data_IF_740761798337
#
_entry.id   IF_740761798337
#
_cell.length_a   1.000
_cell.length_b   1.000
_cell.length_c   1.000
_cell.angle_alpha   90.00
_cell.angle_beta   90.00
_cell.angle_gamma   90.00
#
_symmetry.space_group_name_H-M   'P 1'
#
loop_
_entity.id
_entity.type
_entity.pdbx_description
1 polymer ?
#
# COMPACT_ATOMS: atom_id res chain seq x y z
N UNK A 1 -2.00 21.85 -53.51
CA UNK A 1 -2.55 21.17 -52.82
C UNK A 1 -2.16 20.27 -52.08
N UNK A 2 -1.92 21.24 -50.46
CA UNK A 2 -2.57 20.50 -49.20
C UNK A 2 -3.02 19.48 -48.76
N UNK A 3 -2.88 18.62 -48.18
CA UNK A 3 -3.40 18.40 -46.76
C UNK A 3 -2.90 17.22 -45.97
N UNK A 4 -2.44 17.96 -44.62
CA UNK A 4 -2.12 17.77 -43.91
C UNK A 4 -1.60 16.38 -42.77
N UNK A 5 -0.62 16.77 -42.04
CA UNK A 5 -0.01 15.75 -40.89
C UNK A 5 -1.07 15.19 -40.01
N UNK A 6 -0.88 13.46 -39.26
CA UNK A 6 -1.31 13.56 -37.96
C UNK A 6 -0.68 12.78 -37.49
N UNK A 7 0.67 13.30 -36.88
CA UNK A 7 1.30 12.82 -35.53
C UNK A 7 0.60 11.43 -34.88
N UNK A 8 1.07 10.67 -34.72
CA UNK A 8 0.78 9.55 -33.52
C UNK A 8 1.75 9.07 -32.65
N UNK A 9 1.98 9.79 -31.57
CA UNK A 9 3.64 9.11 -30.84
C UNK A 9 3.15 7.98 -30.56
N UNK A 10 4.78 7.59 -29.81
CA UNK A 10 4.40 6.54 -29.31
C UNK A 10 3.74 6.20 -27.71
N UNK A 11 2.53 5.56 -27.68
CA UNK A 11 2.24 5.26 -26.32
C UNK A 11 2.95 5.17 -25.72
N UNK A 12 2.98 6.31 -24.65
CA UNK A 12 3.68 6.32 -23.47
C UNK A 12 2.81 5.34 -22.31
N UNK A 13 2.66 4.03 -22.15
CA UNK A 13 1.87 2.97 -21.43
C UNK A 13 2.83 3.35 -20.02
N UNK A 14 2.22 4.19 -19.21
CA UNK A 14 2.55 4.29 -18.11
C UNK A 14 2.18 3.21 -16.93
N UNK A 15 3.50 2.40 -16.81
CA UNK A 15 3.12 1.07 -16.30
C UNK A 15 3.17 1.75 -14.78
N UNK A 16 2.27 1.72 -14.01
CA UNK A 16 1.73 2.19 -12.87
C UNK A 16 2.63 1.16 -11.51
N UNK A 17 3.84 1.39 -11.50
CA UNK A 17 5.05 0.58 -10.99
C UNK A 17 5.21 0.78 -9.36
N UNK A 18 5.50 -0.18 -8.72
CA UNK A 18 4.37 -0.96 -7.26
C UNK A 18 5.02 0.56 -5.98
N UNK A 19 3.88 0.07 -5.04
CA UNK A 19 3.19 1.05 -3.88
C UNK A 19 4.58 1.07 -3.22
N UNK A 20 5.87 1.51 -3.76
CA UNK A 20 6.56 1.89 -2.48
C UNK A 20 6.76 2.99 -1.98
N UNK A 21 7.09 2.26 -0.28
CA UNK A 21 7.64 2.86 1.07
C UNK A 21 8.15 4.78 0.58
N UNK A 22 7.46 5.53 1.00
CA UNK A 22 8.41 6.55 0.67
C UNK A 22 8.58 7.41 1.74
N UNK A 23 9.45 7.65 2.47
CA UNK A 23 9.83 8.20 3.59
C UNK A 23 10.51 9.28 3.74
N UNK A 24 10.31 10.70 4.03
CA UNK A 24 11.47 11.61 4.51
C UNK A 24 11.66 12.20 5.36
N UNK A 25 13.04 12.10 5.75
CA UNK A 25 13.30 12.82 7.42
C UNK A 25 13.85 14.25 7.29
N UNK A 26 13.07 15.19 8.31
CA UNK A 26 13.45 16.49 8.40
C UNK A 26 14.32 16.41 9.73
N UNK A 27 15.57 16.85 10.13
CA UNK A 27 16.66 16.66 11.08
C UNK A 27 16.14 17.86 11.68
N UNK A 28 15.97 18.72 10.97
CA UNK A 28 15.59 20.17 11.61
C UNK A 28 14.15 20.54 12.72
N UNK A 29 13.26 19.76 12.27
CA UNK A 29 11.67 19.43 12.69
C UNK A 29 12.01 19.41 14.36
N UNK A 30 11.01 19.81 14.84
CA UNK A 30 10.72 19.53 16.46
C UNK A 30 10.54 18.37 16.52
N UNK A 31 9.72 17.49 15.75
CA UNK A 31 9.45 16.27 15.74
C UNK A 31 10.51 15.03 15.80
N UNK A 32 10.78 14.40 16.65
CA UNK A 32 12.16 13.07 16.71
C UNK A 32 11.83 12.10 15.68
N UNK A 33 12.98 11.90 15.29
CA UNK A 33 12.95 10.95 13.79
C UNK A 33 12.30 10.20 13.77
N UNK A 34 12.16 9.11 15.01
CA UNK A 34 11.63 7.52 14.86
C UNK A 34 10.00 8.24 14.90
N UNK A 35 9.09 9.37 15.56
CA UNK A 35 7.90 9.64 15.29
C UNK A 35 7.57 9.95 13.68
N UNK A 36 8.67 10.70 13.02
CA UNK A 36 8.29 11.09 11.83
C UNK A 36 8.33 10.09 10.74
N UNK A 37 8.89 8.84 11.19
CA UNK A 37 9.18 7.61 10.46
C UNK A 37 7.36 6.54 10.98
N UNK A 38 7.15 7.11 11.90
CA UNK A 38 5.65 6.35 12.48
C UNK A 38 4.87 6.82 11.76
N UNK A 39 4.58 8.54 11.64
CA UNK A 39 3.45 8.92 10.95
C UNK A 39 3.44 9.04 9.62
N UNK A 40 4.58 8.81 9.16
CA UNK A 40 4.45 8.41 7.47
C UNK A 40 4.21 7.47 6.85
N UNK A 41 4.43 6.60 7.83
CA UNK A 41 4.26 5.10 7.79
C UNK A 41 2.73 4.61 7.97
N UNK A 42 1.97 5.46 8.96
CA UNK A 42 0.99 5.26 9.44
C UNK A 42 -0.19 6.02 8.35
N UNK A 43 0.25 7.41 7.90
CA UNK A 43 -0.55 7.84 6.99
C UNK A 43 -0.46 7.04 5.39
N UNK A 44 0.47 6.45 5.04
CA UNK A 44 0.71 5.50 3.73
C UNK A 44 -0.30 4.52 4.16
N UNK A 45 -0.43 3.83 5.05
CA UNK A 45 -0.95 2.84 5.19
C UNK A 45 -2.52 3.27 5.72
N UNK A 46 -3.18 4.22 6.41
CA UNK A 46 -4.35 4.80 6.36
C UNK A 46 -4.96 5.47 5.00
N UNK A 47 -4.36 6.21 4.37
CA UNK A 47 -4.62 6.05 2.68
C UNK A 47 -4.72 5.12 2.09
N UNK A 48 -4.66 3.92 2.35
CA UNK A 48 -4.14 2.73 1.13
C UNK A 48 -3.14 2.82 0.40
N UNK A 49 -1.96 4.00 0.41
CA UNK A 49 -0.82 3.91 -0.74
C UNK A 49 0.14 2.95 -0.19
N UNK A 50 0.44 2.04 1.08
CA UNK A 50 0.73 1.26 1.44
C UNK A 50 -0.70 0.56 1.89
N UNK A 51 -1.14 -0.87 1.06
CA UNK A 51 -2.25 -1.41 1.49
C UNK A 51 -1.81 -2.19 2.88
N UNK A 52 -3.11 -2.63 2.98
CA UNK A 52 -2.43 -4.44 3.49
C UNK A 52 -1.98 -5.52 3.45
N UNK A 53 -1.40 -6.11 3.94
CA UNK A 53 -0.27 -7.14 3.61
C UNK A 53 1.21 -6.84 2.59
N UNK A 54 0.90 -5.38 3.05
CA UNK A 54 2.57 -4.77 1.79
C UNK A 54 3.66 -4.93 3.13
N UNK A 55 4.72 -5.71 2.51
CA UNK A 55 5.81 -6.01 3.29
C UNK A 55 6.59 -4.91 3.86
N UNK A 56 6.97 -4.19 4.42
CA UNK A 56 8.25 -3.67 4.91
C UNK A 56 9.42 -4.22 4.66
N UNK A 57 10.25 -2.61 4.60
CA UNK A 57 11.83 -2.96 4.78
C UNK A 57 12.20 -4.22 5.99
N UNK A 58 12.89 -4.63 6.26
CA UNK A 58 14.00 -4.77 7.70
C UNK A 58 14.40 -3.76 8.24
N UNK A 59 14.25 -3.33 9.16
CA UNK A 59 14.71 -2.36 10.73
C UNK A 59 16.06 -2.00 9.95
N UNK A 60 17.36 -2.63 9.52
CA UNK A 60 18.44 -2.30 8.80
C UNK A 60 18.01 -1.81 7.99
N UNK A 61 17.44 -2.51 6.52
CA UNK A 61 17.05 -1.84 4.93
C UNK A 61 16.88 -0.68 5.56
N UNK A 62 15.45 -0.02 6.23
CA UNK A 62 14.86 1.09 6.31
C UNK A 62 16.01 2.05 6.97
N UNK A 63 16.62 1.72 7.92
CA UNK A 63 17.78 2.61 8.45
C UNK A 63 19.29 2.99 7.56
N UNK A 64 19.40 2.13 6.57
CA UNK A 64 19.88 2.64 5.62
C UNK A 64 19.71 3.04 4.76
N UNK A 65 18.37 3.58 4.37
CA UNK A 65 17.77 4.19 3.20
C UNK A 65 17.61 5.46 3.40
N UNK A 66 17.12 5.48 4.98
CA UNK A 66 16.87 6.74 5.52
C UNK A 66 18.31 7.13 6.15
N UNK A 67 19.40 6.63 6.45
CA UNK A 67 20.70 7.57 7.09
C UNK A 67 20.38 7.73 8.93
N UNK A 68 19.34 6.60 9.10
CA UNK A 68 18.74 6.61 10.62
C UNK A 68 19.61 4.97 11.37
N UNK A 69 19.46 5.71 12.75
CA UNK A 69 19.99 4.36 13.53
C UNK A 69 18.83 3.26 13.91
N UNK A 70 19.28 2.04 13.30
CA UNK A 70 18.56 1.21 13.38
C UNK A 70 17.98 0.81 14.62
N UNK A 71 17.59 1.45 15.97
CA UNK A 71 16.94 1.90 16.93
C UNK A 71 16.45 2.65 16.87
N UNK A 72 16.43 3.79 16.06
CA UNK A 72 15.21 4.48 15.81
C UNK A 72 14.17 4.38 14.98
N UNK A 73 14.69 3.43 13.94
CA UNK A 73 13.44 2.61 13.24
C UNK A 73 12.81 1.26 13.96
N UNK A 74 13.65 0.88 14.54
CA UNK A 74 13.08 -0.25 15.43
C UNK A 74 11.93 -0.16 16.70
N UNK A 75 12.55 2.00 17.13
CA UNK A 75 11.83 2.21 18.39
C UNK A 75 10.11 2.40 16.89
N UNK A 76 10.45 3.12 16.06
CA UNK A 76 9.18 3.48 15.03
C UNK A 76 8.25 2.03 15.08
N UNK A 77 9.12 1.14 14.07
CA UNK A 77 8.56 -0.11 14.21
C UNK A 77 7.39 -0.44 15.36
N UNK A 78 8.09 -0.68 16.36
CA UNK A 78 7.32 -1.09 17.77
C UNK A 78 6.22 -0.28 17.98
N UNK A 79 6.27 0.79 17.63
CA UNK A 79 5.35 2.01 17.78
C UNK A 79 3.57 1.34 16.76
N UNK A 80 4.16 1.41 15.72
CA UNK A 80 3.12 0.96 14.69
C UNK A 80 2.90 -0.16 15.06
N UNK A 81 3.65 -1.45 15.44
CA UNK A 81 2.93 -2.80 15.57
C UNK A 81 2.05 -2.66 16.87
N UNK A 82 2.44 -2.12 18.36
CA UNK A 82 1.74 -1.29 19.39
C UNK A 82 0.10 -1.03 19.02
N UNK A 83 0.30 0.20 17.91
CA UNK A 83 -1.07 0.93 17.47
C UNK A 83 -1.60 -0.23 16.42
N UNK A 84 -1.23 -1.06 16.34
CA UNK A 84 -2.00 -1.95 15.02
C UNK A 84 -1.86 -1.90 13.65
N UNK A 85 -1.09 -0.91 13.12
CA UNK A 85 -0.71 -0.41 11.80
C UNK A 85 0.05 -1.49 11.05
N UNK A 86 0.86 -1.79 11.64
CA UNK A 86 1.77 -3.19 11.31
C UNK A 86 1.84 -4.61 12.38
N UNK A 87 2.04 -5.48 11.29
CA UNK A 87 2.04 -6.56 12.74
C UNK A 87 3.58 -7.56 12.00
N UNK A 88 3.95 -7.89 12.96
CA UNK A 88 5.55 -8.92 12.61
C UNK A 88 5.18 -10.44 12.93
N UNK A 89 5.27 -11.10 11.61
CA UNK A 89 5.43 -12.69 11.13
C UNK A 89 6.55 -12.85 11.63
N UNK A 90 7.42 -12.91 12.55
CA UNK A 90 8.83 -13.26 12.93
C UNK A 90 9.62 -12.99 11.54
N UNK A 91 10.41 -14.77 11.32
CA UNK A 91 11.54 -14.47 9.95
C UNK A 91 10.76 -13.89 9.12
N UNK A 92 9.53 -14.01 8.74
CA UNK A 92 8.48 -13.44 7.14
C UNK A 92 9.35 -11.76 7.40
N UNK A 93 9.11 -11.14 8.37
CA UNK A 93 9.06 -10.13 8.25
C UNK A 93 8.31 -9.20 8.69
N UNK A 94 8.26 -7.90 8.41
CA UNK A 94 6.70 -6.99 8.83
C UNK A 94 6.11 -6.53 7.96
N UNK A 95 4.83 -6.21 7.90
CA UNK A 95 3.97 -6.11 7.75
C UNK A 95 3.33 -5.27 7.50
N UNK A 96 1.89 -4.44 6.82
CA UNK A 96 0.66 -3.48 7.06
C UNK A 96 -0.07 -3.96 7.08
N UNK A 97 -0.68 -3.74 8.53
CA UNK A 97 -1.38 -5.05 8.88
C UNK A 97 -3.00 -4.30 8.49
N UNK A 98 -4.31 -4.84 8.43
CA UNK A 98 -5.43 -4.51 8.72
C UNK A 98 -5.93 -3.90 9.70
N UNK A 99 -5.58 -2.42 9.97
CA UNK A 99 -5.66 -1.75 10.68
C UNK A 99 -7.50 -1.27 10.64
N UNK A 100 -8.07 -1.98 11.62
CA UNK A 100 -9.63 -1.98 11.78
C UNK A 100 -10.12 -3.13 12.27
N UNK A 101 -11.28 -2.88 12.71
CA UNK A 101 -12.09 -3.94 13.43
C UNK A 101 -12.13 -5.19 12.94
N UNK A 102 -12.75 -6.28 13.46
CA UNK A 102 -12.86 -7.33 13.12
C UNK A 102 -13.30 -7.76 11.65
N UNK A 103 -14.33 -6.36 11.14
CA UNK A 103 -14.90 -6.19 10.06
C UNK A 103 -13.58 -5.92 8.74
N UNK A 104 -12.78 -4.81 9.24
CA UNK A 104 -12.06 -4.46 7.94
C UNK A 104 -11.13 -5.54 8.19
N UNK A 105 -10.82 -6.43 9.03
CA UNK A 105 -9.88 -7.93 8.83
C UNK A 105 -10.73 -8.65 7.65
N UNK A 106 -11.52 -9.05 7.83
CA UNK A 106 -12.74 -9.67 7.25
C UNK A 106 -12.66 -9.41 5.49
N UNK A 107 -12.89 -8.12 5.59
CA UNK A 107 -13.15 -7.16 4.17
C UNK A 107 -11.72 -7.43 3.38
N UNK A 108 -10.62 -7.27 4.22
CA UNK A 108 -9.52 -7.54 3.48
C UNK A 108 -8.93 -8.58 2.75
N UNK A 109 -9.24 -9.67 3.53
CA UNK A 109 -9.11 -11.17 3.56
C UNK A 109 -10.27 -11.28 2.19
N UNK A 110 -11.35 -10.96 2.66
CA UNK A 110 -12.48 -11.51 1.14
C UNK A 110 -11.69 -11.18 0.20
N UNK A 111 -11.17 -9.56 -0.42
CA UNK A 111 -10.65 -9.08 -1.03
C UNK A 111 -9.67 -9.75 -1.90
N UNK A 112 -8.71 -10.30 -0.99
CA UNK A 112 -7.46 -10.83 -1.40
C UNK A 112 -7.98 -12.44 -2.01
N UNK A 113 -8.80 -12.94 -1.20
CA UNK A 113 -8.98 -14.35 -1.76
C UNK A 113 -10.11 -13.87 -3.17
N UNK A 114 -10.83 -13.00 -3.28
CA UNK A 114 -11.22 -12.61 -4.98
C UNK A 114 -10.45 -12.08 -5.87
N UNK A 115 -8.64 -11.52 -5.03
CA UNK A 115 -7.65 -11.08 -6.25
C UNK A 115 -7.05 -12.58 -6.79
N UNK A 116 -6.95 -13.70 -5.85
CA UNK A 116 -6.42 -14.75 -6.14
C UNK A 116 -7.04 -15.82 -7.11
N UNK A 117 -8.61 -15.46 -6.73
CA UNK A 117 -9.67 -16.22 -7.80
C UNK A 117 -9.07 -15.92 -9.26
N UNK A 118 -9.27 -14.41 -9.19
CA UNK A 118 -9.28 -13.62 -10.48
C UNK A 118 -8.19 -13.97 -11.16
N UNK A 119 -6.98 -14.15 -10.35
CA UNK A 119 -5.73 -14.30 -11.18
C UNK A 119 -5.78 -15.62 -11.72
N UNK A 120 -6.44 -16.67 -11.63
CA UNK A 120 -6.36 -18.45 -11.58
C UNK A 120 -7.42 -18.11 -12.60
N UNK A 121 -8.43 -17.38 -12.81
CA UNK A 121 -9.10 -17.57 -13.65
C UNK A 121 -8.47 -16.72 -15.43
N UNK A 122 -7.26 -15.84 -15.10
CA UNK A 122 -6.68 -15.83 -16.37
C UNK A 122 -7.93 -14.31 -16.27
N UNK A 123 -7.98 -13.18 -15.49
CA UNK A 123 -8.68 -11.92 -15.93
C UNK A 123 -7.77 -11.06 -15.65
N UNK A 124 -7.26 -10.07 -16.16
CA UNK A 124 -6.41 -9.29 -15.90
C UNK A 124 -6.89 -8.04 -15.42
N UNK A 125 -6.32 -7.17 -14.90
CA UNK A 125 -6.63 -6.01 -13.95
C UNK A 125 -7.69 -5.54 -13.80
N UNK A 126 -8.39 -5.29 -15.70
CA UNK A 126 -9.27 -4.01 -15.69
C UNK A 126 -10.85 -5.22 -15.39
N UNK A 127 -10.67 -6.25 -16.05
CA UNK A 127 -11.80 -7.33 -15.54
C UNK A 127 -11.71 -8.15 -14.40
N UNK A 128 -10.77 -7.61 -13.90
CA UNK A 128 -10.75 -7.97 -12.61
C UNK A 128 -11.91 -6.88 -11.17
N UNK A 129 -11.24 -5.73 -11.83
CA UNK A 129 -11.80 -4.74 -11.58
C UNK A 129 -13.49 -4.45 -11.79
N UNK A 130 -13.51 -4.43 -12.84
CA UNK A 130 -15.14 -4.03 -13.53
C UNK A 130 -15.95 -5.62 -12.68
N UNK A 131 -15.75 -6.84 -12.72
CA UNK A 131 -16.64 -8.15 -12.32
C UNK A 131 -16.54 -7.81 -10.61
N UNK A 132 -15.32 -6.91 -9.84
CA UNK A 132 -15.67 -6.84 -7.88
C UNK A 132 -16.75 -5.56 -8.18
N UNK A 133 -16.68 -4.67 -9.16
CA UNK A 133 -17.55 -3.26 -9.26
C UNK A 133 -18.92 -4.14 -9.54
N UNK A 134 -19.20 -4.21 -10.18
CA UNK A 134 -20.38 -5.16 -10.42
C UNK A 134 -21.17 -5.74 -9.71
N UNK A 135 -20.39 -6.65 -8.87
CA UNK A 135 -20.77 -7.57 -7.46
C UNK A 135 -21.27 -6.59 -6.95
N UNK A 136 -20.24 -5.35 -6.31
CA UNK A 136 -20.76 -4.40 -5.32
C UNK A 136 -22.12 -3.34 -5.57
N UNK A 137 -21.99 -3.45 -6.96
CA UNK A 137 -23.30 -2.43 -7.19
C UNK A 137 -24.42 -3.49 -7.08
N UNK A 138 -24.43 -4.78 -7.57
CA UNK A 138 -25.37 -6.06 -7.42
C UNK A 138 -26.24 -6.15 -6.30
N UNK A 139 -24.62 -5.91 -4.95
CA UNK A 139 -25.30 -6.17 -3.47
C UNK A 139 -25.56 -5.00 -3.12
N UNK A 140 -25.58 -3.87 -3.12
CA UNK A 140 -25.58 -2.76 -2.63
C UNK A 140 -26.88 -1.73 -3.37
N UNK A 141 -26.96 -2.10 -4.63
CA UNK A 141 -28.48 -1.71 -5.74
C UNK A 141 -27.70 0.20 -6.32
N UNK A 142 -28.83 0.55 -6.66
CA UNK A 142 -28.68 2.17 -6.99
C UNK A 142 -29.82 2.82 -6.07
N UNK A 143 -29.06 3.14 -4.95
CA UNK A 143 -29.95 3.65 -3.80
C UNK A 143 -28.98 4.00 -2.50
N UNK A 144 -27.96 4.27 -2.65
CA UNK A 144 -27.31 5.05 -1.68
C UNK A 144 -27.17 6.66 -1.53
#
# INVERSE_FOLDING_TARGET
MRQTAHRTGPRSTTVSSPQTLSITIDPAAAEAPFEQVRTQIADQARTGALPVGHKLPTVRGLAGELGLAANTVAKAYRALETDGVIETRGRNGSFVAAAGDAADKEAAAAAAAYARRAHRLGLDHAAALAAATDALRAAYGPGA
#
